data_IF_265348029319
#
_entry.id   IF_265348029319
#
_cell.length_a   1.000
_cell.length_b   1.000
_cell.length_c   1.000
_cell.angle_alpha   90.00
_cell.angle_beta   90.00
_cell.angle_gamma   90.00
#
_symmetry.space_group_name_H-M   'P 1'
#
loop_
_entity.id
_entity.type
_entity.pdbx_description
1 polymer ?
#
# COMPACT_ATOMS: atom_id res chain seq x y z
N UNK A 1 -1.41 -11.44 -9.40
CA UNK A 1 -2.52 -10.92 -8.80
C UNK A 1 -2.00 -9.05 -7.92
N UNK A 2 -2.43 -8.29 -8.11
CA UNK A 2 -1.65 -7.29 -7.81
C UNK A 2 -2.28 -6.90 -5.90
N UNK A 3 -1.26 -6.51 -4.95
CA UNK A 3 -1.67 -6.41 -4.00
C UNK A 3 -2.98 -5.92 -3.34
N UNK A 4 -3.67 -5.17 -3.99
CA UNK A 4 -4.82 -4.36 -3.96
C UNK A 4 -5.91 -5.45 -3.94
N UNK A 5 -5.96 -6.11 -4.82
CA UNK A 5 -6.98 -6.87 -5.26
C UNK A 5 -7.50 -7.98 -4.06
N UNK A 6 -5.65 -8.52 -3.38
CA UNK A 6 -5.61 -9.24 -2.31
C UNK A 6 -6.54 -8.41 -1.18
N UNK A 7 -5.84 -7.12 -0.75
CA UNK A 7 -6.62 -6.45 0.39
C UNK A 7 -8.11 -6.44 0.07
N UNK A 8 -8.89 -6.32 -0.95
CA UNK A 8 -10.17 -6.17 -1.43
C UNK A 8 -10.70 -7.54 -1.62
N UNK A 9 -10.85 -8.42 -1.74
CA UNK A 9 -10.77 -9.83 -1.34
C UNK A 9 -10.86 -9.80 0.65
N UNK A 10 -9.86 -10.00 0.99
CA UNK A 10 -10.20 -9.88 2.50
C UNK A 10 -10.59 -9.00 3.12
N UNK A 11 -11.15 -7.60 2.61
CA UNK A 11 -11.99 -6.88 3.25
C UNK A 11 -13.61 -7.41 3.08
N UNK A 12 -14.13 -8.10 2.24
CA UNK A 12 -14.95 -8.24 1.70
C UNK A 12 -15.46 -9.99 2.36
N UNK A 13 -14.32 -10.77 2.61
CA UNK A 13 -14.43 -12.05 3.49
C UNK A 13 -14.85 -11.48 4.70
N UNK A 14 -14.30 -10.74 5.27
CA UNK A 14 -14.41 -9.63 6.88
C UNK A 14 -16.06 -9.01 6.90
N UNK A 15 -16.50 -8.73 5.62
CA UNK A 15 -18.01 -8.14 5.99
C UNK A 15 -19.15 -9.37 5.59
N UNK A 16 -18.14 -10.06 5.02
CA UNK A 16 -19.55 -11.53 4.98
C UNK A 16 -19.48 -11.96 5.97
N UNK A 17 -18.04 -12.32 6.82
CA UNK A 17 -18.59 -13.10 8.39
C UNK A 17 -19.14 -12.10 9.64
N UNK A 18 -18.38 -10.71 8.95
CA UNK A 18 -20.12 -9.86 10.39
C UNK A 18 -21.28 -10.20 9.75
N UNK A 19 -21.96 -10.46 8.32
CA UNK A 19 -22.92 -10.12 8.25
C UNK A 19 -23.66 -11.95 8.89
N UNK A 20 -23.16 -12.61 8.67
CA UNK A 20 -23.14 -14.59 9.53
C UNK A 20 -23.47 -13.73 10.82
N UNK A 21 -22.54 -13.48 11.36
CA UNK A 21 -22.42 -12.98 12.84
C UNK A 21 -23.51 -12.37 13.19
N UNK A 22 -23.98 -11.53 12.62
CA UNK A 22 -25.29 -10.37 12.82
C UNK A 22 -26.66 -11.61 12.56
N UNK A 23 -26.63 -12.36 11.51
CA UNK A 23 -28.03 -13.10 11.71
C UNK A 23 -27.98 -14.20 12.57
N UNK A 24 -26.33 -14.61 13.11
CA UNK A 24 -26.66 -15.69 14.53
C UNK A 24 -27.38 -15.41 15.72
N UNK A 25 -26.85 -13.75 15.81
CA UNK A 25 -27.60 -13.40 16.82
C UNK A 25 -28.93 -12.89 17.06
N UNK A 26 -29.70 -12.84 16.04
CA UNK A 26 -30.90 -12.82 15.93
C UNK A 26 -31.93 -14.16 16.42
N UNK A 27 -31.02 -15.17 16.96
CA UNK A 27 -32.12 -16.50 16.91
C UNK A 27 -32.20 -16.90 18.33
N UNK A 28 -31.21 -16.38 19.55
CA UNK A 28 -31.08 -16.80 20.91
C UNK A 28 -31.92 -16.34 21.87
N UNK A 29 -33.18 -16.40 21.75
CA UNK A 29 -34.24 -15.98 22.81
C UNK A 29 -34.12 -17.87 23.09
N UNK A 30 -34.79 -17.86 24.64
CA UNK A 30 -35.00 -19.49 25.28
C UNK A 30 -36.55 -20.05 24.80
N UNK A 31 -36.84 -21.16 24.20
CA UNK A 31 -37.42 -21.71 23.65
C UNK A 31 -38.47 -22.03 25.32
N UNK A 32 -39.67 -21.49 25.57
CA UNK A 32 -40.37 -21.53 26.87
C UNK A 32 -41.18 -22.88 26.43
N UNK A 33 -41.05 -23.96 25.03
CA UNK A 33 -41.77 -25.16 24.94
C UNK A 33 -40.60 -26.36 25.37
N UNK A 34 -39.57 -26.05 25.37
CA UNK A 34 -38.34 -26.38 25.48
C UNK A 34 -37.93 -27.01 27.12
N UNK A 35 -37.62 -28.26 27.70
CA UNK A 35 -37.20 -28.35 28.96
C UNK A 35 -35.45 -27.12 29.02
N UNK A 36 -35.39 -27.04 30.31
CA UNK A 36 -34.30 -26.56 30.48
C UNK A 36 -33.05 -27.30 30.15
N UNK A 37 -32.64 -28.31 30.49
CA UNK A 37 -31.99 -28.85 29.63
C UNK A 37 -31.37 -28.88 28.03
N UNK A 38 -32.38 -28.93 27.50
CA UNK A 38 -31.96 -28.50 26.13
C UNK A 38 -32.51 -27.00 25.58
N UNK A 39 -32.59 -26.22 26.50
CA UNK A 39 -32.58 -25.07 26.25
C UNK A 39 -31.03 -24.35 26.74
N UNK A 40 -30.38 -24.93 27.38
CA UNK A 40 -28.65 -25.27 27.92
C UNK A 40 -27.96 -25.99 26.61
N UNK A 41 -28.23 -26.80 26.23
CA UNK A 41 -27.74 -27.67 24.97
C UNK A 41 -27.40 -26.43 23.87
N UNK A 42 -28.88 -25.92 23.82
CA UNK A 42 -28.97 -24.99 22.37
C UNK A 42 -28.48 -23.77 22.70
N UNK A 43 -27.87 -23.26 23.63
CA UNK A 43 -27.27 -21.79 24.36
C UNK A 43 -25.74 -22.08 23.59
N UNK A 44 -25.25 -23.03 24.36
CA UNK A 44 -23.79 -24.09 24.34
C UNK A 44 -23.64 -23.97 22.93
N UNK A 45 -24.30 -24.65 22.20
CA UNK A 45 -24.03 -24.67 20.86
C UNK A 45 -23.91 -23.49 19.92
N UNK A 46 -24.97 -22.14 20.20
CA UNK A 46 -24.64 -20.99 19.89
C UNK A 46 -24.00 -20.54 19.92
N UNK A 47 -22.37 -20.34 21.66
CA UNK A 47 -21.98 -20.02 22.01
C UNK A 47 -20.64 -20.71 21.08
N UNK A 48 -20.60 -21.74 20.73
CA UNK A 48 -19.68 -22.26 20.10
C UNK A 48 -19.97 -21.90 18.55
N UNK A 49 -20.66 -21.66 18.22
CA UNK A 49 -20.55 -21.32 16.82
C UNK A 49 -20.50 -19.78 16.57
N UNK A 50 -20.64 -18.87 17.67
CA UNK A 50 -20.69 -17.67 17.10
C UNK A 50 -18.70 -17.71 18.07
N UNK A 51 -18.77 -18.46 18.84
CA UNK A 51 -16.62 -18.12 19.04
C UNK A 51 -16.06 -18.27 17.77
N UNK A 52 -16.47 -19.51 17.43
CA UNK A 52 -15.77 -19.76 15.95
C UNK A 52 -16.32 -18.98 14.79
N UNK A 53 -16.82 -18.27 14.69
CA UNK A 53 -17.13 -17.46 14.11
C UNK A 53 -16.32 -16.17 14.25
N UNK A 54 -16.25 -15.58 15.47
CA UNK A 54 -15.10 -14.39 15.76
C UNK A 54 -13.73 -14.79 15.59
N UNK A 55 -13.70 -16.26 15.84
CA UNK A 55 -11.73 -16.51 15.98
C UNK A 55 -11.59 -16.42 14.31
N UNK A 56 -12.17 -16.77 13.40
CA UNK A 56 -12.69 -16.69 11.82
C UNK A 56 -12.46 -15.28 11.50
N UNK A 57 -12.86 -14.21 11.99
CA UNK A 57 -12.92 -12.71 12.04
C UNK A 57 -11.85 -12.09 12.19
N UNK A 58 -11.09 -12.62 13.35
CA UNK A 58 -9.58 -12.40 14.09
C UNK A 58 -8.68 -12.51 13.03
N UNK A 59 -8.31 -14.19 12.82
CA UNK A 59 -7.84 -14.48 12.06
C UNK A 59 -7.82 -13.37 10.65
N UNK A 60 -8.46 -13.14 9.94
CA UNK A 60 -9.27 -12.47 8.82
C UNK A 60 -8.56 -11.01 8.21
N UNK A 61 -8.63 -10.66 10.15
CA UNK A 61 -8.40 -8.99 10.33
C UNK A 61 -6.57 -9.12 10.54
N UNK A 62 -6.18 -10.46 11.07
CA UNK A 62 -4.21 -10.64 11.62
C UNK A 62 -3.70 -10.26 9.68
N UNK A 63 -4.59 -11.47 8.70
CA UNK A 63 -4.16 -11.78 7.48
C UNK A 63 -4.23 -10.18 6.89
N UNK A 64 -5.27 -9.65 6.79
CA UNK A 64 -5.02 -7.99 6.38
C UNK A 64 -4.18 -7.28 6.72
N UNK A 65 -4.13 -7.30 8.27
CA UNK A 65 -3.00 -6.38 8.52
C UNK A 65 -1.77 -6.77 8.32
N UNK A 66 -1.53 -7.80 8.03
CA UNK A 66 -0.32 -8.00 7.33
C UNK A 66 0.16 -7.93 6.43
N UNK A 67 -1.03 -8.27 5.35
CA UNK A 67 -0.77 -7.74 3.78
C UNK A 67 -0.88 -6.08 3.54
N UNK A 68 -1.44 -5.44 4.70
CA UNK A 68 -1.25 -4.01 4.55
C UNK A 68 -0.03 -3.66 4.85
N UNK A 69 0.96 -4.24 5.92
CA UNK A 69 2.29 -3.99 6.38
C UNK A 69 3.24 -4.36 5.09
N UNK A 70 3.30 -5.20 4.29
CA UNK A 70 3.61 -5.68 3.31
C UNK A 70 3.86 -4.76 2.11
N UNK A 71 2.55 -4.21 1.62
CA UNK A 71 1.74 -3.14 0.43
C UNK A 71 3.09 -2.09 0.89
N UNK A 72 2.17 -1.63 2.69
CA UNK A 72 3.29 0.02 2.80
C UNK A 72 5.01 -0.38 2.81
N UNK A 73 5.32 -1.16 3.12
CA UNK A 73 6.46 -1.96 2.91
C UNK A 73 7.31 -1.07 1.07
N UNK A 74 6.61 -2.04 0.63
CA UNK A 74 6.82 -2.06 -0.62
C UNK A 74 6.76 -0.59 -1.59
N UNK A 75 5.55 0.49 -0.82
CA UNK A 75 5.68 1.83 -1.03
C UNK A 75 6.62 2.74 -0.55
N UNK A 76 6.96 2.62 0.49
CA UNK A 76 8.25 2.74 1.08
C UNK A 76 9.38 2.75 0.04
N UNK A 77 9.93 1.59 -0.02
CA UNK A 77 11.12 1.38 -0.69
C UNK A 77 10.61 1.93 -1.97
N UNK A 78 9.77 1.95 -2.86
CA UNK A 78 9.46 2.58 -3.77
C UNK A 78 9.83 4.05 -4.45
N UNK A 79 9.24 4.41 -3.43
CA UNK A 79 9.64 5.76 -2.87
C UNK A 79 11.06 6.49 -2.26
N UNK A 80 11.43 5.59 -1.80
CA UNK A 80 12.95 5.41 -1.52
C UNK A 80 14.08 5.42 -2.90
N UNK A 81 13.71 4.42 -3.53
CA UNK A 81 14.27 4.61 -4.56
C UNK A 81 14.21 5.57 -5.61
N UNK A 82 13.10 5.60 -6.29
CA UNK A 82 12.89 6.98 -6.66
C UNK A 82 13.56 8.36 -6.02
N UNK A 83 13.74 8.67 -4.37
CA UNK A 83 14.44 9.50 -4.53
C UNK A 83 15.78 9.79 -4.28
N UNK A 84 16.17 8.79 -4.14
CA UNK A 84 17.59 8.37 -4.42
C UNK A 84 18.21 8.39 -5.68
N UNK A 85 17.02 7.95 -7.04
CA UNK A 85 17.54 8.00 -8.57
C UNK A 85 17.38 10.06 -8.93
N UNK A 86 16.27 10.88 -7.94
CA UNK A 86 16.13 12.21 -8.17
C UNK A 86 17.17 12.94 -7.75
N UNK A 87 17.96 12.39 -6.47
CA UNK A 87 19.10 12.60 -5.97
C UNK A 87 20.59 12.71 -6.62
N UNK A 88 20.74 11.64 -7.09
CA UNK A 88 21.65 10.97 -8.29
C UNK A 88 21.68 12.15 -9.31
N UNK A 89 20.41 11.97 -10.01
CA UNK A 89 19.95 13.24 -11.29
C UNK A 89 20.43 14.36 -10.95
N UNK A 90 20.28 15.29 -9.63
CA UNK A 90 20.18 16.39 -9.36
C UNK A 90 21.86 16.95 -8.89
N UNK A 91 22.46 15.45 -8.37
CA UNK A 91 24.21 15.77 -8.53
C UNK A 91 24.94 15.86 -9.72
N UNK A 92 24.58 14.85 -10.67
CA UNK A 92 24.62 15.14 -12.09
C UNK A 92 24.35 16.18 -12.77
N UNK A 93 23.70 16.70 -12.78
CA UNK A 93 23.61 18.02 -13.37
C UNK A 93 24.30 19.18 -12.42
N UNK A 94 24.82 19.18 -11.17
CA UNK A 94 25.30 20.16 -10.57
C UNK A 94 26.89 20.11 -10.67
N UNK A 95 27.54 18.83 -11.21
CA UNK A 95 28.39 18.52 -11.41
C UNK A 95 29.06 18.80 -13.48
N UNK A 96 27.90 19.24 -14.01
CA UNK A 96 27.99 19.90 -15.32
C UNK A 96 28.48 21.15 -15.11
N UNK A 97 29.34 21.41 -14.75
CA UNK A 97 29.94 23.06 -15.05
C UNK A 97 29.33 23.65 -16.48
N UNK A 98 28.75 25.20 -16.74
CA UNK A 98 28.16 25.18 -17.79
C UNK A 98 29.49 25.42 -18.78
N UNK A 99 29.72 24.83 -20.23
CA UNK A 99 30.72 25.36 -21.27
C UNK A 99 30.70 26.75 -21.29
N UNK A 100 31.16 26.95 -20.86
CA UNK A 100 31.90 28.77 -21.19
C UNK A 100 32.24 28.54 -22.34
N UNK A 101 31.02 29.17 -23.52
CA UNK A 101 31.23 29.86 -24.62
C UNK A 101 32.79 30.37 -24.61
N UNK A 102 33.64 29.83 -25.36
CA UNK A 102 34.78 30.35 -25.84
C UNK A 102 34.67 31.62 -26.46
N UNK A 103 35.18 33.10 -26.26
CA UNK A 103 34.31 34.02 -26.83
C UNK A 103 35.97 33.84 -27.79
N UNK A 104 35.44 33.48 -28.96
CA UNK A 104 36.78 33.58 -30.01
C UNK A 104 37.31 34.82 -29.79
N UNK A 105 38.26 35.43 -29.93
CA UNK A 105 38.97 36.88 -30.32
C UNK A 105 39.44 36.75 -31.16
N UNK A 106 38.69 38.08 -32.18
CA UNK A 106 38.98 37.90 -33.54
C UNK A 106 40.30 38.53 -33.96
N UNK A 107 40.65 37.38 -35.03
CA UNK A 107 42.19 37.97 -35.03
C UNK A 107 42.01 39.04 -35.67
N UNK A 108 42.58 40.59 -35.30
CA UNK A 108 42.94 41.85 -35.84
C UNK A 108 43.48 41.77 -37.26
N UNK A 109 43.17 42.01 -38.56
CA UNK A 109 43.87 42.09 -39.44
C UNK A 109 44.82 43.15 -39.60
N UNK A 110 46.15 42.71 -40.05
CA UNK A 110 47.14 43.87 -40.24
C UNK A 110 46.50 44.51 -41.35
N UNK A 111 46.79 46.32 -41.66
CA UNK A 111 46.77 46.66 -42.55
C UNK A 111 47.95 46.63 -43.57
N UNK A 112 47.59 46.05 -44.73
CA UNK A 112 48.61 45.91 -46.20
C UNK A 112 49.27 47.40 -46.46
N UNK A 113 50.46 47.11 -46.35
CA UNK A 113 51.15 48.69 -47.10
C UNK A 113 51.08 48.55 -48.47
N UNK A 114 50.77 50.00 -48.46
CA UNK A 114 50.68 50.33 -50.14
C UNK A 114 51.90 50.54 -50.42
N UNK A 115 52.16 49.95 -51.91
CA UNK A 115 53.87 50.31 -52.65
C UNK A 115 53.11 52.16 -53.39
N UNK A 116 54.12 52.35 -52.92
CA UNK A 116 54.53 53.60 -53.29
C UNK A 116 55.77 53.52 -54.49
N UNK A 117 55.13 54.07 -55.69
CA UNK A 117 56.33 54.25 -57.39
C UNK A 117 56.72 54.65 -57.04
#
# INVERSE_FOLDING_TARGET
MSSENKLAQIKQKIEHLRQELATINQSTQPMPELINATNILRTNEYLTHVNEKKTEIISSYEEYAKDLEQFLASVLERKLAFLKKTRARLQKKAKKKPKRKRIKKSKKKKPSKKRRR
#
